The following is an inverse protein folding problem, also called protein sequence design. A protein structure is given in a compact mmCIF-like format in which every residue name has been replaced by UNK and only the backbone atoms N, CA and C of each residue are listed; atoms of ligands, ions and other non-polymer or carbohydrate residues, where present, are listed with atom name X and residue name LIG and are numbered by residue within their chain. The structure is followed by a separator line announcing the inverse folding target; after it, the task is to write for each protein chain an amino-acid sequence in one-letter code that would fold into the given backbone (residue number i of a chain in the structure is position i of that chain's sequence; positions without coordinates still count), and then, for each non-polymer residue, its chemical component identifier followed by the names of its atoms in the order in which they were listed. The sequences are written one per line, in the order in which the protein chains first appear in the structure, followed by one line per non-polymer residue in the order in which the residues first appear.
data_IF_552057172052
#
_entry.id   IF_552057172052
#
_cell.length_a   1.000
_cell.length_b   1.000
_cell.length_c   1.000
_cell.angle_alpha   90.00
_cell.angle_beta   90.00
_cell.angle_gamma   90.00
#
_symmetry.space_group_name_H-M   'P 1'
#
loop_
_entity.id
_entity.type
_entity.pdbx_description
1 polymer ?
#
# COMPACT_ATOMS: atom_id res chain seq x y z
N UNK A 1 27.81 -6.06 29.68
CA UNK A 1 26.50 -5.75 28.29
C UNK A 1 25.55 -5.88 28.86
N UNK A 2 24.17 -5.28 29.84
CA UNK A 2 22.71 -5.30 30.02
C UNK A 2 21.90 -5.28 28.76
N UNK A 3 21.36 -6.23 28.56
CA UNK A 3 20.87 -6.01 27.51
C UNK A 3 19.23 -6.13 27.47
N UNK A 4 18.89 -4.36 27.67
CA UNK A 4 17.77 -3.81 28.07
C UNK A 4 16.58 -4.53 27.08
N UNK A 5 15.78 -5.71 27.79
CA UNK A 5 14.63 -5.94 27.01
C UNK A 5 13.56 -4.72 26.90
N UNK A 6 13.31 -4.44 25.54
CA UNK A 6 12.01 -3.11 25.09
C UNK A 6 10.86 -3.98 25.14
N UNK A 7 10.06 -3.91 26.58
CA UNK A 7 8.34 -4.42 26.03
C UNK A 7 7.65 -4.40 24.74
N UNK A 8 7.23 -5.45 24.30
CA UNK A 8 6.60 -5.30 23.02
C UNK A 8 5.02 -4.40 23.45
N UNK A 9 5.24 -3.84 22.36
CA UNK A 9 3.81 -2.61 22.17
C UNK A 9 2.65 -3.07 21.84
N UNK A 10 1.57 -3.22 22.24
CA UNK A 10 0.18 -3.22 21.51
C UNK A 10 0.37 -3.55 20.10
N UNK A 11 0.72 -2.23 20.01
CA UNK A 11 0.89 -2.03 17.91
C UNK A 11 1.39 -2.68 17.79
N UNK A 12 2.66 -3.29 18.04
CA UNK A 12 3.36 -4.79 17.68
C UNK A 12 2.46 -5.97 17.31
N UNK A 13 2.10 -6.40 18.62
CA UNK A 13 0.66 -7.55 18.22
C UNK A 13 -0.27 -7.21 17.70
N UNK A 14 -0.94 -5.90 17.42
CA UNK A 14 -1.99 -5.50 16.83
C UNK A 14 -1.48 -5.67 15.02
N UNK A 15 -0.62 -5.48 14.55
CA UNK A 15 0.03 -5.41 13.36
C UNK A 15 0.30 -6.72 12.88
N UNK A 16 1.00 -7.64 13.85
CA UNK A 16 1.29 -9.07 13.77
C UNK A 16 -0.29 -10.19 13.58
N UNK A 17 -1.29 -9.57 14.14
CA UNK A 17 -2.31 -10.06 14.12
C UNK A 17 -3.14 -9.87 12.62
N UNK A 18 -3.00 -8.48 12.02
CA UNK A 18 -3.53 -7.87 11.21
C UNK A 18 -2.79 -8.76 9.64
N UNK A 19 -1.38 -8.90 9.95
CA UNK A 19 -1.01 -9.74 8.87
C UNK A 19 -1.14 -11.06 8.57
N UNK A 20 -1.21 -11.47 9.95
CA UNK A 20 -1.84 -13.55 10.22
C UNK A 20 -3.31 -13.31 9.16
N UNK A 21 -4.16 -12.54 9.68
CA UNK A 21 -5.77 -12.25 9.25
C UNK A 21 -5.22 -12.28 7.84
N UNK A 22 -4.87 -11.16 7.33
CA UNK A 22 -4.31 -10.75 5.55
C UNK A 22 -3.78 -12.22 4.72
N UNK A 23 -3.10 -12.79 5.55
CA UNK A 23 -2.38 -14.53 5.12
C UNK A 23 -3.66 -15.58 5.39
N UNK A 24 -4.46 -15.27 6.07
CA UNK A 24 -5.42 -16.44 6.42
C UNK A 24 -6.38 -16.04 4.81
N UNK A 25 -7.15 -15.06 4.96
CA UNK A 25 -7.48 -14.57 3.76
C UNK A 25 -7.76 -15.03 2.80
N UNK A 26 -6.33 -14.91 2.13
CA UNK A 26 -5.71 -15.22 0.72
C UNK A 26 -5.61 -16.53 0.67
N UNK A 27 -5.07 -17.35 1.89
CA UNK A 27 -5.43 -18.78 1.98
C UNK A 27 -6.52 -19.28 2.11
N UNK A 28 -7.32 -18.88 2.64
CA UNK A 28 -9.02 -19.52 2.08
C UNK A 28 -9.60 -18.80 0.63
N UNK A 29 -9.81 -17.68 -0.27
CA UNK A 29 -9.89 -17.43 -1.66
C UNK A 29 -9.07 -18.30 -2.57
N UNK A 30 -7.71 -19.26 -2.09
CA UNK A 30 -6.97 -19.77 -2.93
C UNK A 30 -6.07 -18.97 -4.06
N UNK A 31 -6.01 -17.38 -3.00
CA UNK A 31 -4.41 -16.72 -3.75
C UNK A 31 -3.16 -17.01 -3.09
N UNK A 32 -2.19 -17.45 -3.70
CA UNK A 32 -1.06 -17.79 -3.39
C UNK A 32 -0.55 -16.39 -3.03
N UNK A 33 -0.51 -15.23 -3.04
CA UNK A 33 0.11 -13.82 -2.68
C UNK A 33 -0.35 -13.02 -1.56
N UNK A 34 -0.14 -12.88 -0.57
CA UNK A 34 -0.96 -11.74 0.03
C UNK A 34 0.44 -10.79 0.66
N UNK A 35 1.14 -10.68 -0.27
CA UNK A 35 2.26 -9.88 -0.17
C UNK A 35 1.91 -8.29 -0.25
N UNK A 36 1.08 -8.12 -1.06
CA UNK A 36 0.82 -6.56 -0.78
C UNK A 36 -0.25 -6.36 0.46
N UNK A 37 -1.52 -6.72 0.38
CA UNK A 37 -2.25 -7.12 2.09
C UNK A 37 -1.18 -7.00 3.30
N UNK A 38 -0.28 -7.85 3.58
CA UNK A 38 0.35 -7.55 4.57
C UNK A 38 1.34 -6.37 4.97
N UNK A 39 2.26 -6.16 3.59
CA UNK A 39 2.85 -4.47 3.64
C UNK A 39 1.38 -3.49 3.77
N UNK A 40 0.33 -3.26 3.30
CA UNK A 40 -0.57 -2.41 3.46
C UNK A 40 -0.91 -2.78 4.97
N UNK A 41 -1.39 -3.43 5.60
CA UNK A 41 -1.28 -4.06 6.86
C UNK A 41 -0.48 -3.80 7.91
N UNK A 42 0.95 -3.47 7.93
CA UNK A 42 2.15 -2.96 8.16
C UNK A 42 1.94 -1.80 7.98
N UNK A 43 1.83 -1.30 7.37
CA UNK A 43 2.29 0.28 7.09
C UNK A 43 0.96 1.14 7.69
N UNK A 44 0.09 0.60 7.45
CA UNK A 44 -1.86 1.32 7.71
C UNK A 44 -2.21 1.34 9.30
N UNK A 45 -1.09 0.09 9.74
CA UNK A 45 -1.27 0.46 11.67
C UNK A 45 -0.75 1.19 12.28
N UNK A 46 -1.35 1.89 12.85
CA UNK A 46 -0.49 3.25 13.53
C UNK A 46 -1.11 2.80 15.33
N UNK A 47 -0.69 4.33 15.81
CA UNK A 47 -1.06 3.62 17.49
C UNK A 47 -2.49 4.47 17.91
N UNK A 48 -3.29 5.01 16.61
CA UNK A 48 -4.88 5.16 16.96
C UNK A 48 -5.37 4.82 15.80
N UNK A 49 -6.82 4.51 16.02
CA UNK A 49 -7.40 3.94 14.22
C UNK A 49 -7.69 5.50 13.43
N UNK A 50 -8.03 6.62 14.10
CA UNK A 50 -7.95 7.71 13.46
C UNK A 50 -6.77 7.95 12.64
N UNK A 51 -5.53 7.69 13.10
CA UNK A 51 -4.01 7.78 12.01
C UNK A 51 -4.23 6.58 11.56
N UNK A 52 -4.68 5.41 11.89
CA UNK A 52 -4.96 4.37 10.98
C UNK A 52 -5.64 4.54 9.47
N UNK A 53 -7.00 4.89 10.07
CA UNK A 53 -7.38 5.25 8.65
C UNK A 53 -6.99 6.69 7.85
N UNK A 54 -6.17 7.21 8.57
CA UNK A 54 -5.29 8.91 7.66
C UNK A 54 -4.76 8.31 6.88
N UNK A 55 -3.72 7.17 7.19
CA UNK A 55 -2.76 6.49 6.98
C UNK A 55 -3.19 5.75 5.80
N UNK A 56 -4.52 4.88 5.89
CA UNK A 56 -5.25 4.38 5.07
C UNK A 56 -5.67 4.99 3.54
N UNK A 57 -5.82 6.12 4.29
CA UNK A 57 -6.83 6.81 3.14
C UNK A 57 -5.36 7.52 1.93
N UNK A 58 -4.56 7.84 3.06
CA UNK A 58 -3.26 8.22 1.92
C UNK A 58 -2.43 6.77 1.45
N UNK A 59 -2.55 5.49 1.99
CA UNK A 59 -2.07 4.61 0.87
C UNK A 59 -3.08 4.32 -0.29
N UNK A 60 -4.49 4.63 -0.11
CA UNK A 60 -5.63 4.46 -1.12
C UNK A 60 -5.42 5.33 -2.08
N UNK A 61 -4.91 6.74 -1.90
CA UNK A 61 -5.14 7.75 -3.02
C UNK A 61 -3.62 7.30 -3.19
N UNK A 62 -2.31 7.17 -2.91
CA UNK A 62 -1.52 6.96 -3.33
C UNK A 62 -1.64 5.93 -4.59
N UNK A 63 -2.15 4.35 -3.75
CA UNK A 63 -2.33 3.27 -4.81
C UNK A 63 -3.06 3.66 -5.91
N UNK A 64 -4.07 4.32 -6.02
CA UNK A 64 -4.80 4.97 -7.26
C UNK A 64 -3.66 5.65 -8.20
N UNK A 65 -3.50 6.72 -7.45
CA UNK A 65 -2.61 7.57 -8.19
C UNK A 65 -0.85 6.67 -9.18
N UNK A 66 -0.87 5.75 -8.06
CA UNK A 66 0.53 5.40 -9.18
C UNK A 66 -0.02 4.21 -9.93
N UNK A 67 -0.79 3.65 -9.15
CA UNK A 67 -1.74 2.48 -10.49
C UNK A 67 -2.10 3.04 -12.04
N UNK A 68 -3.10 4.49 -11.71
CA UNK A 68 -3.17 5.41 -13.11
C UNK A 68 -2.14 5.48 -13.82
N UNK A 69 -0.82 5.70 -13.25
CA UNK A 69 0.30 6.22 -13.91
C UNK A 69 0.84 4.75 -14.65
N UNK A 70 1.16 3.90 -13.67
CA UNK A 70 1.53 2.78 -14.44
C UNK A 70 0.81 1.86 -15.35
N UNK A 71 -0.55 1.82 -14.92
CA UNK A 71 -1.08 1.68 -16.01
C UNK A 71 -1.03 2.27 -17.64
N UNK A 72 -1.13 3.49 -17.27
CA UNK A 72 -0.76 4.98 -18.45
C UNK A 72 0.34 4.32 -19.14
N UNK A 73 1.42 3.94 -18.49
CA UNK A 73 2.83 3.68 -19.04
C UNK A 73 2.86 2.23 -19.23
N UNK A 74 2.54 1.26 -18.64
CA UNK A 74 1.75 -0.13 -19.45
C UNK A 74 1.77 0.24 -20.83
N UNK A 75 0.14 0.99 -20.79
CA UNK A 75 0.09 1.60 -22.43
C UNK A 75 1.05 1.89 -23.48
N UNK A 76 1.48 2.88 -23.07
CA UNK A 76 2.32 3.44 -23.83
C UNK A 76 3.63 2.69 -23.82
N UNK A 77 4.62 1.66 -23.54
CA UNK A 77 5.12 0.40 -23.58
C UNK A 77 4.83 -0.88 -24.59
N UNK A 78 3.79 -0.60 -24.09
CA UNK A 78 2.77 -1.81 -25.19
C UNK A 78 2.68 -1.40 -26.38
N UNK A 79 2.36 0.15 -26.72
CA UNK A 79 2.25 0.59 -28.49
C UNK A 79 3.66 1.08 -29.02
N UNK A 80 4.76 1.48 -28.07
CA UNK A 80 5.99 2.18 -28.51
C UNK A 80 7.21 1.04 -28.14
N UNK A 81 7.37 0.08 -28.71
CA UNK A 81 7.92 -1.19 -27.85
C UNK A 81 9.34 -0.95 -27.91
N UNK A 82 9.90 0.28 -29.03
CA UNK A 82 11.27 0.40 -28.43
C UNK A 82 11.84 0.96 -27.09
N UNK A 83 10.38 2.05 -26.66
CA UNK A 83 10.85 2.97 -24.80
C UNK A 83 10.93 1.32 -24.11
N UNK A 84 10.61 -0.02 -24.22
CA UNK A 84 11.23 -0.97 -23.75
C UNK A 84 12.47 -1.03 -23.05
N UNK A 85 13.18 -0.57 -24.14
CA UNK A 85 14.63 -0.66 -23.83
C UNK A 85 15.42 0.46 -22.68
N UNK A 86 14.20 1.35 -22.42
CA UNK A 86 14.09 2.31 -21.61
C UNK A 86 13.86 2.89 -20.45
N UNK A 87 12.99 1.68 -20.44
CA UNK A 87 12.43 1.48 -18.96
C UNK A 87 12.84 2.47 -17.38
N UNK A 88 14.12 1.92 -17.60
CA UNK A 88 14.84 2.95 -16.26
C UNK A 88 14.63 4.40 -15.90
N UNK A 89 14.81 5.40 -17.16
CA UNK A 89 14.56 6.92 -17.75
C UNK A 89 13.10 6.87 -17.86
N UNK A 90 12.29 6.05 -18.56
CA UNK A 90 10.62 6.12 -18.40
C UNK A 90 10.07 6.64 -16.88
N UNK A 91 11.14 5.73 -15.86
CA UNK A 91 10.18 5.07 -14.79
C UNK A 91 10.85 6.59 -13.78
N UNK A 92 12.34 7.07 -14.46
CA UNK A 92 12.67 8.30 -13.85
C UNK A 92 11.59 9.57 -14.34
N UNK A 93 11.27 9.65 -15.24
CA UNK A 93 10.00 10.72 -15.50
C UNK A 93 8.78 10.19 -15.10
N UNK A 94 7.85 9.18 -14.86
CA UNK A 94 6.96 8.86 -14.52
C UNK A 94 7.00 9.00 -13.24
N UNK A 95 8.08 9.04 -12.27
CA UNK A 95 8.14 9.60 -11.03
C UNK A 95 7.84 11.18 -10.80
N UNK A 96 8.67 11.82 -11.69
CA UNK A 96 8.14 13.63 -11.79
C UNK A 96 6.76 13.04 -11.74
N UNK A 97 6.10 12.71 -13.06
CA UNK A 97 4.63 13.42 -13.18
C UNK A 97 4.07 12.55 -12.09
N UNK A 98 4.54 11.59 -11.14
CA UNK A 98 3.31 11.39 -10.06
C UNK A 98 3.57 11.99 -9.18
N UNK A 99 4.85 12.46 -8.70
CA UNK A 99 4.90 13.63 -7.34
C UNK A 99 4.23 14.79 -7.66
N UNK A 100 4.50 15.28 -8.83
CA UNK A 100 3.68 16.58 -9.58
C UNK A 100 2.36 16.36 -9.41
N UNK A 101 1.41 15.01 -9.75
CA UNK A 101 0.11 14.77 -9.84
C UNK A 101 -0.29 14.45 -8.28
N UNK A 102 0.63 14.18 -7.67
CA UNK A 102 -0.05 13.74 -6.19
C UNK A 102 0.20 15.50 -5.78
N UNK A 103 1.20 16.60 -5.49
CA UNK A 103 0.85 17.49 -4.90
C UNK A 103 -0.03 18.50 -5.54
N UNK A 104 -0.33 18.29 -7.17
CA UNK A 104 -1.67 19.25 -7.93
C UNK A 104 -2.72 19.12 -7.00
N UNK A 105 -3.08 18.13 -6.55
CA UNK A 105 -4.40 17.28 -6.47
C UNK A 105 -3.96 17.45 -4.35
N UNK A 106 -3.50 18.20 -3.71
CA UNK A 106 -2.71 18.49 -2.44
C UNK A 106 -2.68 17.08 -1.67
N UNK A 107 -2.21 16.31 -2.15
CA UNK A 107 -2.13 14.80 -1.56
C UNK A 107 -0.61 14.67 -0.89
N UNK A 108 0.06 15.56 -0.55
CA UNK A 108 1.65 15.52 0.04
C UNK A 108 1.43 13.98 0.85
N UNK A 109 1.22 13.59 1.83
CA UNK A 109 0.96 12.20 2.33
C UNK A 109 1.31 10.73 1.22
N UNK A 110 0.84 11.14 0.29
CA UNK A 110 0.42 9.84 -0.75
C UNK A 110 1.48 9.49 -1.34
N UNK A 111 2.56 10.47 -1.66
CA UNK A 111 3.28 10.72 -2.78
C UNK A 111 4.21 9.22 -2.52
N UNK A 112 4.94 9.38 -1.15
CA UNK A 112 5.82 7.77 -1.19
C UNK A 112 5.04 6.82 -1.59
N UNK A 113 3.57 6.69 -1.26
CA UNK A 113 3.37 5.47 -1.81
C UNK A 113 2.97 5.81 -3.00
N UNK A 114 2.28 6.58 -3.75
CA UNK A 114 2.25 6.83 -5.12
C UNK A 114 3.32 6.11 -6.15
N UNK A 115 4.51 6.49 -5.65
CA UNK A 115 5.93 6.49 -5.82
C UNK A 115 6.26 4.81 -6.27
N UNK A 116 6.62 4.23 -4.67
CA UNK A 116 6.07 2.80 -4.93
C UNK A 116 5.11 1.96 -5.62
N UNK A 117 4.33 2.54 -5.45
CA UNK A 117 3.20 1.64 -6.27
C UNK A 117 3.45 1.65 -7.85
N UNK A 118 3.84 2.94 -8.81
CA UNK A 118 4.14 3.43 -9.91
C UNK A 118 5.18 2.33 -10.40
N UNK A 119 6.41 2.24 -9.40
CA UNK A 119 7.95 2.07 -9.74
C UNK A 119 7.25 0.65 -9.56
N UNK A 120 6.93 -0.14 -8.53
CA UNK A 120 6.91 -1.86 -8.44
C UNK A 120 6.17 -2.26 -9.75
N UNK A 121 4.87 -1.49 -10.21
CA UNK A 121 3.85 -1.68 -12.16
C UNK A 121 5.49 -1.54 -13.20
N UNK A 122 6.36 -0.92 -13.04
CA UNK A 122 7.32 -0.47 -14.36
C UNK A 122 8.17 -1.79 -13.98
N UNK A 123 8.78 -2.00 -12.93
CA UNK A 123 10.16 -2.95 -12.69
C UNK A 123 9.72 -4.35 -12.47
N UNK A 124 8.39 -4.71 -12.74
CA UNK A 124 7.51 -5.77 -12.73
C UNK A 124 7.21 -5.84 -14.29
N UNK A 125 7.27 -4.66 -15.19
CA UNK A 125 6.48 -4.85 -16.67
C UNK A 125 7.22 -6.36 -17.46
N UNK A 126 5.93 -6.63 -17.95
CA UNK A 126 6.29 -8.03 -18.54
C UNK A 126 5.20 -8.03 -19.50
N UNK A 127 5.02 -7.01 -20.32
CA UNK A 127 3.51 -6.80 -20.99
C UNK A 127 2.43 -6.58 -20.87
N UNK A 128 1.17 -7.31 -21.60
CA UNK A 128 -0.09 -6.55 -21.50
C UNK A 128 -0.52 -7.24 -19.92
N UNK A 129 -0.10 -8.57 -19.54
CA UNK A 129 -0.26 -9.09 -18.21
C UNK A 129 0.18 -7.84 -17.37
N UNK A 130 0.42 -7.23 -17.52
CA UNK A 130 1.09 -5.86 -16.32
C UNK A 130 -0.53 -5.11 -15.94
N UNK A 131 -1.14 -5.17 -16.63
CA UNK A 131 -2.15 -4.67 -15.86
C UNK A 131 -3.03 -5.41 -15.31
N UNK A 132 -3.26 -6.67 -15.60
CA UNK A 132 -3.91 -7.78 -14.48
C UNK A 132 -2.98 -7.60 -13.11
N UNK A 133 -1.89 -7.50 -13.13
CA UNK A 133 -0.76 -7.34 -11.88
C UNK A 133 -1.35 -6.27 -11.05
N UNK A 134 -0.74 -4.81 -12.04
CA UNK A 134 -1.82 -3.91 -11.22
C UNK A 134 -2.86 -3.24 -10.87
N UNK A 135 -4.26 -3.99 -11.45
CA UNK A 135 -5.30 -4.34 -10.51
C UNK A 135 -5.26 -5.21 -9.42
N UNK A 136 -4.74 -6.56 -9.86
CA UNK A 136 -4.83 -7.52 -8.30
C UNK A 136 -4.22 -6.79 -6.82
N UNK A 137 -2.61 -5.87 -7.13
CA UNK A 137 -1.94 -5.59 -6.58
C UNK A 137 -2.67 -4.38 -5.33
N UNK A 138 -3.55 -3.14 -6.40
CA UNK A 138 -4.75 -2.36 -5.65
C UNK A 138 -5.02 -3.07 -4.85
N UNK A 139 -6.21 -3.92 -5.55
CA UNK A 139 -7.11 -4.75 -4.15
C UNK A 139 -6.66 -5.11 -2.93
N UNK A 140 -5.22 -6.35 -3.47
CA UNK A 140 -4.68 -6.60 -1.92
C UNK A 140 -4.39 -5.37 -1.07
N UNK A 141 -3.75 -4.43 -1.62
CA UNK A 141 -3.36 -3.31 -0.94
C UNK A 141 -4.86 -3.05 0.11
N UNK A 142 -5.98 -2.75 -0.69
CA UNK A 142 -7.02 -2.00 -0.07
C UNK A 142 -7.95 -3.61 0.53
N UNK A 143 -7.23 -4.29 0.74
CA UNK A 143 -7.87 -5.63 1.44
C UNK A 143 -6.96 -5.09 2.95
N UNK A 144 -5.58 -4.88 2.78
CA UNK A 144 -4.39 -5.11 3.94
C UNK A 144 -4.95 -4.05 4.84
N UNK A 145 -5.35 -2.93 4.05
CA UNK A 145 -5.73 -1.37 4.76
C UNK A 145 -7.03 -1.28 5.56
N UNK A 146 -8.18 -2.64 4.97
CA UNK A 146 -9.54 -2.45 5.90
C UNK A 146 -9.21 -3.34 6.67
N UNK A 147 -8.28 -4.81 6.57
CA UNK A 147 -7.90 -5.65 7.85
C UNK A 147 -7.28 -4.50 8.84
N UNK A 148 -6.26 -3.68 8.66
CA UNK A 148 -5.51 -3.53 9.87
C UNK A 148 -6.13 -2.46 10.44
N UNK A 149 -7.43 -1.20 9.98
CA UNK A 149 -8.03 -0.57 10.37
C UNK A 149 -9.23 -1.17 11.12
N UNK A 150 -9.56 -2.50 10.83
CA UNK A 150 -10.73 -3.47 11.71
C UNK A 150 -10.21 -3.70 12.98
N UNK A 151 -8.80 -4.33 12.55
CA UNK A 151 -7.96 -4.84 13.80
C UNK A 151 -7.27 -4.05 14.63
N UNK A 152 -7.32 -2.63 14.43
CA UNK A 152 -6.86 -1.04 15.31
C UNK A 152 -8.58 -1.23 16.07
N UNK A 153 -9.26 -0.83 15.48
CA UNK A 153 -10.64 -0.58 16.06
C UNK A 153 -10.99 -1.40 16.97
N UNK A 154 -11.27 -2.80 16.88
CA UNK A 154 -11.39 -4.40 17.42
C UNK A 154 -10.92 -4.87 18.10
N UNK A 155 -9.73 -4.78 17.94
CA UNK A 155 -8.83 -5.36 19.21
C UNK A 155 -7.81 -4.32 20.04
N UNK A 156 -8.77 -4.43 21.28
CA UNK A 156 -8.33 -3.67 22.20
C UNK A 156 -8.01 -2.11 22.15
N UNK A 157 -8.93 -1.36 21.52
CA UNK A 157 -9.05 0.12 21.06
C UNK A 157 -7.76 1.14 21.74
N UNK A 158 -7.32 1.97 21.40
CA UNK A 158 -7.25 3.17 21.95
C UNK A 158 -7.61 3.70 22.80
N UNK A 159 -6.87 4.13 23.89
CA UNK A 159 -7.69 4.99 25.20
C UNK A 159 -8.76 6.24 24.59
N UNK A 160 -8.32 6.93 24.11
CA UNK A 160 -8.46 8.02 23.62
C UNK A 160 -9.47 8.10 22.34
N UNK A 161 -10.07 6.58 21.88
CA UNK A 161 -11.47 6.86 21.73
C UNK A 161 -12.42 6.46 22.17
N UNK A 162 -11.97 5.91 23.12
CA UNK A 162 -12.91 5.09 24.29
C UNK A 162 -13.40 6.22 25.12
N UNK A 163 -13.33 7.58 25.05
CA UNK A 163 -13.63 8.75 25.21
C UNK A 163 -14.69 9.41 25.10
N UNK A 164 -14.80 8.90 23.50
CA UNK A 164 -15.52 9.78 22.27
C UNK A 164 -16.82 8.84 22.17
N UNK A 165 -16.85 7.48 22.49
CA UNK A 165 -18.33 6.62 22.82
C UNK A 165 -18.79 6.66 23.97
N UNK A 166 -18.46 7.88 24.85
CA UNK A 166 -19.70 8.24 26.38
C UNK A 166 -19.89 9.66 25.99
#
# INVERSE_FOLDING_TARGET
MKLNFHKIGLRNIKTALSVVICMVIFSAIGDENPFYACIAAVICMKDTVSSSFTMGKNRLIGTIIGALFGTLFIYILIHITFLTHYIPFISGIGIVIVIYTCNLFNKPGSVTIACIVFLVIMVNYSGPQSYAYALNRSMDTAIGIIVAILVNKYFNPPAEEAKVEK
#
